data_IF_371449608581
#
_entry.id   IF_371449608581
#
_cell.length_a   1.000
_cell.length_b   1.000
_cell.length_c   1.000
_cell.angle_alpha   90.00
_cell.angle_beta   90.00
_cell.angle_gamma   90.00
#
_symmetry.space_group_name_H-M   'P 1'
#
loop_
_entity.id
_entity.type
_entity.pdbx_description
1 polymer ?
#
# COMPACT_ATOMS: atom_id res chain seq x y z
N UNK A 1 52.96 -21.16 -30.83
CA UNK A 1 51.53 -21.02 -31.02
C UNK A 1 50.60 -20.76 -30.15
N UNK A 2 50.61 -19.57 -30.26
CA UNK A 2 48.76 -19.43 -30.24
C UNK A 2 47.70 -19.77 -28.83
N UNK A 3 47.62 -19.02 -27.48
CA UNK A 3 45.97 -19.18 -27.18
C UNK A 3 45.55 -20.36 -26.56
N UNK A 4 44.83 -20.53 -25.59
CA UNK A 4 44.14 -19.20 -25.10
C UNK A 4 43.54 -19.57 -23.54
N UNK A 5 43.17 -18.18 -22.74
CA UNK A 5 42.40 -17.74 -21.90
C UNK A 5 41.13 -18.83 -21.53
N UNK A 6 40.73 -19.33 -20.24
CA UNK A 6 39.44 -19.64 -19.84
C UNK A 6 39.28 -19.04 -18.25
N UNK A 7 38.84 -17.85 -18.22
CA UNK A 7 38.71 -17.30 -16.94
C UNK A 7 37.69 -18.20 -16.19
N UNK A 8 37.11 -18.96 -15.46
CA UNK A 8 36.31 -19.40 -14.94
C UNK A 8 35.92 -18.37 -13.52
N UNK A 9 34.69 -17.63 -14.09
CA UNK A 9 33.76 -16.98 -13.22
C UNK A 9 33.27 -17.79 -11.82
N UNK A 10 33.87 -17.45 -11.17
CA UNK A 10 32.79 -17.59 -9.78
C UNK A 10 31.41 -17.04 -10.00
N UNK A 11 30.88 -18.19 -10.57
CA UNK A 11 29.06 -18.14 -10.41
C UNK A 11 28.85 -18.17 -8.84
N UNK A 12 29.44 -17.42 -8.18
CA UNK A 12 28.30 -17.89 -6.84
C UNK A 12 27.30 -17.43 -7.09
N UNK A 13 26.09 -18.37 -7.07
CA UNK A 13 24.24 -18.68 -7.04
C UNK A 13 24.01 -18.35 -5.76
N UNK A 14 24.53 -16.77 -5.23
CA UNK A 14 24.04 -16.65 -3.93
C UNK A 14 22.44 -16.91 -4.26
N UNK A 15 21.52 -18.10 -4.03
CA UNK A 15 20.62 -18.19 -3.79
C UNK A 15 19.92 -17.11 -2.61
N UNK A 16 18.86 -16.23 -3.03
CA UNK A 16 18.27 -15.31 -2.01
C UNK A 16 17.49 -16.52 -1.24
N UNK A 17 18.22 -16.67 0.48
CA UNK A 17 17.44 -17.22 1.04
C UNK A 17 16.70 -16.54 1.67
N UNK A 18 14.97 -16.49 1.55
CA UNK A 18 13.97 -15.92 1.90
C UNK A 18 14.22 -15.45 3.06
N UNK A 19 14.44 -13.97 3.53
CA UNK A 19 14.06 -13.60 4.76
C UNK A 19 12.87 -13.76 5.10
N UNK A 20 12.26 -14.95 5.38
CA UNK A 20 10.43 -15.11 5.76
C UNK A 20 10.57 -14.76 7.13
N UNK A 21 11.40 -14.13 8.33
CA UNK A 21 11.61 -13.90 9.74
C UNK A 21 11.50 -12.79 9.71
N UNK A 22 10.19 -11.83 9.76
CA UNK A 22 9.71 -10.52 10.10
C UNK A 22 8.54 -10.39 9.19
N UNK A 23 7.28 -10.96 9.70
CA UNK A 23 5.74 -10.92 8.85
C UNK A 23 5.78 -9.61 8.54
N UNK A 24 5.40 -10.47 6.83
CA UNK A 24 5.14 -9.21 5.77
C UNK A 24 3.89 -8.02 6.16
N UNK A 25 4.02 -7.25 7.50
CA UNK A 25 3.09 -6.34 7.65
C UNK A 25 3.84 -4.75 6.93
N UNK A 26 3.82 -4.82 6.05
CA UNK A 26 4.07 -3.20 5.35
C UNK A 26 4.79 -3.18 4.12
N UNK A 27 5.11 -4.19 3.79
CA UNK A 27 6.12 -4.12 2.42
C UNK A 27 5.20 -5.05 1.14
N UNK A 28 4.17 -4.34 0.87
CA UNK A 28 3.27 -5.03 0.12
C UNK A 28 3.93 -4.99 -1.36
N UNK A 29 4.93 -4.36 -1.83
CA UNK A 29 5.47 -3.95 -3.22
C UNK A 29 6.15 -5.47 -3.21
N UNK A 30 6.17 -6.34 -4.25
CA UNK A 30 6.73 -7.38 -4.61
C UNK A 30 7.86 -7.17 -5.29
N UNK A 31 9.03 -6.13 -4.77
CA UNK A 31 10.23 -5.75 -5.61
C UNK A 31 11.21 -6.78 -6.23
N UNK A 32 10.87 -8.25 -6.24
CA UNK A 32 11.59 -9.14 -6.99
C UNK A 32 11.21 -8.99 -8.99
N UNK A 33 9.57 -8.56 -8.73
CA UNK A 33 9.20 -8.30 -10.19
C UNK A 33 9.62 -7.13 -10.62
N UNK A 34 10.30 -6.06 -10.13
CA UNK A 34 11.24 -4.80 -10.55
C UNK A 34 12.55 -5.01 -11.04
N UNK A 35 12.69 -6.92 -11.40
CA UNK A 35 14.38 -7.29 -11.79
C UNK A 35 15.66 -6.13 -11.33
N UNK A 36 15.65 -6.00 -10.35
CA UNK A 36 16.71 -5.16 -9.51
C UNK A 36 18.37 -5.55 -9.74
N UNK A 37 19.26 -5.14 -10.42
CA UNK A 37 20.46 -5.34 -10.45
C UNK A 37 21.00 -5.85 -8.86
N UNK A 38 21.80 -6.21 -9.11
CA UNK A 38 22.79 -6.90 -7.79
C UNK A 38 22.91 -5.74 -6.91
N UNK A 39 23.77 -4.72 -7.09
CA UNK A 39 24.11 -3.25 -6.79
C UNK A 39 22.76 -2.69 -5.85
N UNK A 40 21.49 -2.69 -7.03
CA UNK A 40 19.95 -2.02 -6.52
C UNK A 40 19.45 -2.65 -5.20
N UNK A 41 19.78 -3.96 -5.44
CA UNK A 41 19.29 -5.23 -4.54
C UNK A 41 20.00 -5.07 -3.21
N UNK A 42 21.31 -4.98 -2.94
CA UNK A 42 21.84 -4.52 -2.14
C UNK A 42 21.40 -3.00 -1.28
N UNK A 43 21.51 -2.22 -1.90
CA UNK A 43 20.92 -0.94 -1.35
C UNK A 43 19.37 -0.89 -1.18
N UNK A 44 18.50 -1.68 -1.22
CA UNK A 44 16.80 -1.92 -1.04
C UNK A 44 16.61 -2.77 0.03
N UNK A 45 17.93 -3.79 0.55
CA UNK A 45 18.55 -4.39 1.58
C UNK A 45 18.70 -3.60 2.65
N UNK A 46 19.72 -2.64 2.36
CA UNK A 46 20.05 -1.64 3.46
C UNK A 46 19.04 -0.81 3.86
N UNK A 47 18.81 -0.10 3.18
CA UNK A 47 16.84 0.76 3.14
C UNK A 47 16.23 0.04 4.37
N UNK A 48 15.62 -1.08 3.73
CA UNK A 48 14.97 -2.13 4.55
C UNK A 48 15.48 -2.42 6.04
N UNK A 49 16.70 -2.75 6.13
CA UNK A 49 17.33 -3.24 7.34
C UNK A 49 17.33 -1.81 8.33
N UNK A 50 17.65 -0.66 7.60
CA UNK A 50 18.18 0.45 8.43
C UNK A 50 16.24 0.84 8.63
N UNK A 51 15.06 0.80 7.76
CA UNK A 51 13.47 0.82 8.61
C UNK A 51 12.82 -0.21 9.40
N UNK A 52 14.15 -1.63 9.63
CA UNK A 52 13.15 -1.99 10.38
C UNK A 52 14.11 -2.03 11.81
N UNK A 53 15.32 -1.33 12.05
CA UNK A 53 16.13 -1.42 13.27
C UNK A 53 15.04 -0.24 14.09
N UNK A 54 14.83 0.87 13.08
CA UNK A 54 14.22 2.44 13.19
C UNK A 54 13.11 1.79 13.61
N UNK A 55 11.81 1.13 12.99
CA UNK A 55 10.68 0.32 13.39
C UNK A 55 10.43 -0.02 14.74
N UNK A 56 11.83 -1.07 14.91
CA UNK A 56 11.97 -1.94 16.38
C UNK A 56 12.00 -0.79 17.28
N UNK A 57 12.97 0.42 17.25
CA UNK A 57 13.39 1.01 18.04
C UNK A 57 12.15 2.31 18.74
N UNK A 58 11.26 2.62 17.64
CA UNK A 58 9.97 3.50 17.61
C UNK A 58 8.96 2.32 18.65
N UNK A 59 8.76 1.22 18.26
CA UNK A 59 7.56 0.39 18.83
C UNK A 59 8.27 0.37 20.39
N UNK A 60 9.33 0.17 21.29
CA UNK A 60 9.98 -0.01 22.10
C UNK A 60 9.46 1.23 23.33
N UNK A 61 9.97 2.60 22.22
CA UNK A 61 10.32 3.27 22.97
C UNK A 61 8.92 3.93 23.45
N UNK A 62 8.63 4.49 24.63
CA UNK A 62 7.31 5.35 25.71
C UNK A 62 7.39 6.61 25.26
N UNK A 63 6.10 6.70 24.45
CA UNK A 63 5.43 7.73 24.17
C UNK A 63 4.13 7.28 23.72
N UNK A 64 3.23 8.54 23.49
CA UNK A 64 1.69 8.50 23.38
C UNK A 64 1.34 7.72 21.79
N UNK A 65 0.36 6.70 22.10
CA UNK A 65 -0.06 5.96 21.06
C UNK A 65 -0.54 6.57 19.66
N UNK A 66 -0.57 7.80 19.73
CA UNK A 66 -0.97 8.74 18.48
C UNK A 66 0.14 8.88 18.06
N UNK A 67 1.17 9.45 18.65
CA UNK A 67 2.37 9.96 18.03
C UNK A 67 3.89 8.86 17.80
N UNK A 68 3.05 7.36 18.61
CA UNK A 68 4.15 6.45 17.82
C UNK A 68 3.43 5.76 16.48
N UNK A 69 2.49 6.14 16.55
CA UNK A 69 1.32 5.72 15.25
C UNK A 69 1.91 6.62 14.21
N UNK A 70 1.99 7.68 14.41
CA UNK A 70 2.58 9.08 13.32
C UNK A 70 4.19 8.79 12.94
N UNK A 71 4.58 8.52 13.98
CA UNK A 71 6.33 8.30 13.52
C UNK A 71 6.24 7.25 12.86
N UNK A 72 5.53 6.08 13.19
CA UNK A 72 5.93 4.74 12.22
C UNK A 72 5.27 4.79 10.75
N UNK A 73 4.29 5.45 10.75
CA UNK A 73 3.73 6.40 9.08
C UNK A 73 4.20 7.08 8.35
N UNK A 74 5.40 8.25 9.35
CA UNK A 74 6.42 8.67 8.59
C UNK A 74 7.54 7.96 8.18
N UNK A 75 8.46 6.74 9.04
CA UNK A 75 9.07 5.97 8.58
C UNK A 75 9.28 5.15 7.43
N UNK A 76 7.77 4.96 7.20
CA UNK A 76 7.52 4.23 6.55
C UNK A 76 7.52 4.53 4.85
N UNK A 77 6.66 6.08 5.04
CA UNK A 77 6.99 6.72 3.58
C UNK A 77 8.35 7.56 3.34
N UNK A 78 9.41 7.79 4.15
CA UNK A 78 10.63 7.51 4.16
C UNK A 78 11.28 6.76 3.51
N UNK A 79 10.96 5.27 4.01
CA UNK A 79 11.56 3.78 3.30
C UNK A 79 10.91 3.93 2.02
N UNK A 80 10.01 3.95 1.69
CA UNK A 80 9.05 3.95 0.47
C UNK A 80 10.10 5.29 -0.54
N UNK A 81 10.21 6.41 -0.23
CA UNK A 81 10.94 7.16 -1.10
C UNK A 81 12.61 6.80 -1.28
N UNK A 82 13.05 6.49 -0.15
CA UNK A 82 14.75 5.88 -0.51
C UNK A 82 14.49 4.81 -1.68
N UNK A 83 13.13 3.92 -1.33
CA UNK A 83 13.21 2.91 -2.03
C UNK A 83 12.93 2.59 -3.32
N UNK A 84 12.28 4.40 -3.97
CA UNK A 84 12.02 4.45 -5.36
C UNK A 84 13.33 5.42 -5.57
N UNK A 85 14.07 6.15 -5.10
CA UNK A 85 15.29 6.53 -5.57
C UNK A 85 16.58 5.64 -5.85
N UNK A 86 16.52 4.23 -5.77
CA UNK A 86 17.34 3.04 -6.40
C UNK A 86 17.08 3.38 -7.92
N UNK A 87 15.33 3.07 -7.64
CA UNK A 87 14.88 2.79 -9.05
C UNK A 87 15.70 3.26 -10.42
N UNK A 88 15.68 2.62 -11.62
CA UNK A 88 15.59 3.37 -12.73
C UNK A 88 14.05 3.93 -13.34
N UNK A 89 14.17 4.82 -14.04
CA UNK A 89 12.54 4.93 -14.57
C UNK A 89 11.35 4.48 -14.74
N UNK A 90 12.28 2.83 -15.80
CA UNK A 90 11.29 2.10 -16.24
C UNK A 90 11.03 1.30 -14.78
N UNK A 91 11.71 1.06 -13.87
CA UNK A 91 11.11 0.43 -12.70
C UNK A 91 10.55 1.17 -11.55
N UNK A 92 10.79 2.64 -11.60
CA UNK A 92 9.48 3.48 -10.86
C UNK A 92 8.08 3.75 -11.43
N UNK A 93 8.21 3.38 -12.78
CA UNK A 93 6.86 3.35 -13.64
C UNK A 93 5.70 2.07 -13.06
N UNK A 94 7.26 0.64 -13.37
CA UNK A 94 6.21 -0.61 -12.99
C UNK A 94 6.15 -0.46 -11.51
N UNK A 95 7.16 0.01 -10.62
CA UNK A 95 6.57 -0.14 -9.32
C UNK A 95 5.17 0.76 -8.89
N UNK A 96 5.18 1.65 -9.53
CA UNK A 96 3.52 2.57 -9.83
C UNK A 96 2.41 1.96 -9.83
N UNK A 97 2.98 0.96 -11.16
CA UNK A 97 1.87 0.29 -11.39
C UNK A 97 1.46 -1.05 -10.91
N UNK A 98 2.10 -1.23 -9.73
CA UNK A 98 2.13 -2.32 -8.79
C UNK A 98 1.65 -2.10 -7.54
N UNK A 99 2.17 -0.61 -7.23
CA UNK A 99 1.02 0.11 -6.14
C UNK A 99 -0.11 0.85 -6.39
N UNK A 100 -0.91 0.96 -7.33
CA UNK A 100 -2.03 0.96 -7.98
C UNK A 100 -2.86 -0.56 -7.65
N UNK A 101 -2.29 -1.32 -8.46
CA UNK A 101 -3.16 -2.91 -8.48
C UNK A 101 -3.44 -3.11 -7.24
N UNK A 102 -2.47 -2.83 -6.29
CA UNK A 102 -2.52 -3.46 -5.07
C UNK A 102 -3.28 -2.82 -3.96
N UNK A 103 -3.92 -1.02 -4.40
CA UNK A 103 -4.46 -0.41 -4.10
C UNK A 103 -5.87 -0.85 -4.20
N UNK A 104 -6.13 -1.09 -5.45
CA UNK A 104 -7.53 -1.21 -6.26
C UNK A 104 -7.72 -2.60 -5.83
N UNK A 105 -7.35 -3.85 -5.25
CA UNK A 105 -7.49 -5.11 -5.07
C UNK A 105 -7.96 -4.55 -3.42
N UNK A 106 -7.47 -3.83 -2.85
CA UNK A 106 -7.64 -2.97 -0.95
C UNK A 106 -9.25 -2.47 -1.39
N UNK A 107 -8.81 -1.62 -1.89
CA UNK A 107 -10.68 -0.98 -1.85
C UNK A 107 -11.51 -2.05 -2.51
N UNK A 108 -11.18 -2.93 -3.55
CA UNK A 108 -12.57 -3.72 -3.85
C UNK A 108 -13.05 -4.04 -2.72
N UNK A 109 -12.03 -4.86 -1.58
CA UNK A 109 -12.19 -6.14 -0.99
C UNK A 109 -13.10 -5.10 0.20
N UNK A 110 -12.59 -3.73 0.44
CA UNK A 110 -13.57 -3.11 1.32
C UNK A 110 -14.86 -3.01 0.55
N UNK A 111 -15.16 -2.55 -0.68
CA UNK A 111 -16.10 -2.19 -1.02
C UNK A 111 -16.86 -3.53 -1.15
N UNK A 112 -17.02 -4.63 -0.99
CA UNK A 112 -17.46 -5.80 -1.03
C UNK A 112 -17.71 -5.67 0.39
N UNK A 113 -16.93 -6.02 1.47
CA UNK A 113 -17.73 -5.82 2.85
C UNK A 113 -18.58 -4.67 3.02
N UNK A 114 -18.51 -3.46 2.26
CA UNK A 114 -19.61 -2.65 2.41
C UNK A 114 -20.76 -3.17 2.00
N UNK A 115 -20.72 -3.72 0.35
CA UNK A 115 -21.91 -4.19 -0.19
C UNK A 115 -22.74 -4.91 0.96
N UNK A 116 -22.01 -6.12 1.45
CA UNK A 116 -21.89 -7.20 2.00
C UNK A 116 -23.78 -6.64 3.14
N UNK A 117 -22.93 -5.43 3.93
CA UNK A 117 -23.23 -4.86 5.40
C UNK A 117 -24.70 -4.10 4.64
N UNK A 118 -24.36 -3.44 3.25
CA UNK A 118 -25.74 -2.67 2.76
C UNK A 118 -26.93 -3.50 2.42
N UNK A 119 -26.33 -5.14 2.05
CA UNK A 119 -27.13 -5.53 1.19
C UNK A 119 -27.49 -5.54 0.12
N UNK A 120 -26.30 -4.91 -0.88
CA UNK A 120 -26.23 -4.13 -2.02
C UNK A 120 -26.81 -5.02 -2.89
N UNK A 121 -27.60 -4.50 -4.23
CA UNK A 121 -27.84 -5.43 -5.11
C UNK A 121 -26.64 -5.43 -6.21
N UNK A 122 -26.13 -6.46 -7.12
CA UNK A 122 -25.03 -6.70 -8.16
C UNK A 122 -25.18 -5.56 -8.72
N UNK A 123 -26.29 -4.45 -9.18
CA UNK A 123 -26.26 -2.95 -10.03
C UNK A 123 -25.90 -2.36 -9.14
N UNK A 124 -26.04 -2.27 -7.72
CA UNK A 124 -25.61 -1.15 -6.99
C UNK A 124 -23.78 -1.29 -6.67
N UNK A 125 -23.79 -2.75 -6.59
CA UNK A 125 -22.38 -2.66 -6.11
C UNK A 125 -21.20 -2.57 -7.42
N UNK A 126 -22.30 -2.62 -8.64
CA UNK A 126 -21.55 -2.25 -10.02
C UNK A 126 -21.22 -0.99 -10.21
N UNK A 127 -22.31 0.10 -9.64
CA UNK A 127 -21.98 1.38 -9.90
C UNK A 127 -21.39 1.89 -8.58
N UNK A 128 -21.44 1.14 -7.63
CA UNK A 128 -20.22 2.26 -6.84
C UNK A 128 -18.93 1.61 -6.94
N UNK A 129 -18.37 0.37 -7.80
CA UNK A 129 -17.04 0.12 -7.74
C UNK A 129 -16.70 0.54 -8.97
N UNK A 130 -17.27 0.82 -9.80
CA UNK A 130 -16.75 1.77 -11.08
C UNK A 130 -16.78 3.41 -10.70
N UNK A 131 -17.88 4.20 -9.69
CA UNK A 131 -17.07 5.21 -9.61
C UNK A 131 -16.12 5.36 -8.85
N UNK A 132 -15.90 4.37 -7.90
CA UNK A 132 -14.64 4.49 -6.66
C UNK A 132 -13.64 4.03 -7.76
N UNK A 133 -13.41 3.37 -8.42
CA UNK A 133 -12.22 2.32 -9.28
C UNK A 133 -11.86 3.71 -10.82
N UNK A 134 -12.60 4.45 -10.91
CA UNK A 134 -12.97 5.46 -12.20
C UNK A 134 -11.81 6.30 -11.03
N UNK A 135 -12.05 7.14 -10.16
CA UNK A 135 -11.83 8.54 -9.12
C UNK A 135 -10.67 7.71 -8.83
N UNK A 136 -9.98 6.56 -8.29
CA UNK A 136 -8.73 5.94 -8.41
C UNK A 136 -8.03 5.76 -9.56
N UNK A 137 -7.97 5.94 -10.92
CA UNK A 137 -7.21 5.83 -11.80
C UNK A 137 -7.12 7.71 -12.14
N UNK A 138 -7.46 8.49 -11.96
CA UNK A 138 -7.67 10.09 -12.07
C UNK A 138 -7.05 10.49 -11.02
N UNK A 139 -6.77 9.59 -10.30
CA UNK A 139 -6.28 10.21 -9.03
C UNK A 139 -4.68 9.46 -8.25
N UNK A 140 -4.33 8.67 -8.85
CA UNK A 140 -2.91 7.79 -8.64
C UNK A 140 -2.30 8.09 -7.14
N UNK A 141 -1.79 9.58 -7.19
CA UNK A 141 -1.38 10.23 -6.31
C UNK A 141 -1.82 9.73 -4.64
N UNK A 142 -3.38 9.40 -4.70
CA UNK A 142 -4.24 9.77 -3.53
C UNK A 142 -3.89 8.17 -2.56
N UNK A 143 -3.60 7.05 -3.64
CA UNK A 143 -3.24 5.79 -3.41
C UNK A 143 -1.49 5.59 -2.84
N UNK A 144 -0.98 6.55 -3.48
CA UNK A 144 0.73 6.51 -3.01
C UNK A 144 1.01 6.67 -1.65
N UNK A 145 0.22 7.55 -1.27
CA UNK A 145 1.08 8.59 0.15
C UNK A 145 0.04 7.46 1.30
N UNK A 146 0.41 6.19 1.75
CA UNK A 146 -0.32 5.52 2.98
C UNK A 146 1.02 5.90 4.60
N UNK A 147 0.61 7.56 4.76
CA UNK A 147 1.48 7.84 5.79
C UNK A 147 1.12 9.23 6.58
N UNK A 148 1.59 9.97 7.54
CA UNK A 148 1.28 11.11 8.25
C UNK A 148 0.88 12.10 7.59
N UNK A 149 1.31 12.54 6.15
CA UNK A 149 0.71 13.46 5.10
C UNK A 149 -0.14 13.07 4.06
N UNK A 150 -0.17 11.83 4.25
CA UNK A 150 -1.29 11.22 3.28
C UNK A 150 -2.39 10.99 3.10
N UNK A 151 -3.71 11.16 2.36
CA UNK A 151 -4.99 10.91 2.55
C UNK A 151 -4.75 9.05 3.08
N UNK A 152 -5.31 9.10 4.15
CA UNK A 152 -5.73 7.46 4.96
C UNK A 152 -6.67 7.26 3.26
N UNK A 153 -6.18 6.17 2.92
CA UNK A 153 -7.27 5.29 1.63
C UNK A 153 -8.54 5.05 2.02
N UNK A 154 -8.71 4.80 3.79
CA UNK A 154 -10.19 4.37 3.87
C UNK A 154 -10.66 5.72 3.99
N UNK A 155 -10.35 7.16 4.49
CA UNK A 155 -11.49 8.19 4.31
C UNK A 155 -11.23 8.80 2.64
N UNK A 156 -10.35 8.78 2.03
CA UNK A 156 -10.33 8.54 0.50
C UNK A 156 -11.72 8.03 0.18
N UNK A 157 -11.38 6.51 0.22
CA UNK A 157 -12.73 5.55 -0.65
C UNK A 157 -13.69 5.97 0.14
N UNK A 158 -14.01 6.39 1.34
CA UNK A 158 -15.25 6.71 2.75
C UNK A 158 -15.90 7.63 1.92
N UNK A 159 -15.40 9.22 1.68
CA UNK A 159 -15.66 10.26 0.70
C UNK A 159 -16.26 10.15 -0.45
N UNK A 160 -15.34 9.01 -1.17
CA UNK A 160 -15.64 8.89 -2.48
C UNK A 160 -17.26 8.02 -2.27
N UNK A 161 -17.54 6.91 -1.49
CA UNK A 161 -18.69 5.92 -1.33
C UNK A 161 -19.80 7.10 -0.85
N UNK A 162 -19.60 7.74 -0.07
CA UNK A 162 -20.42 9.11 1.16
C UNK A 162 -21.17 9.53 -0.22
N UNK A 163 -20.50 10.66 -1.26
CA UNK A 163 -21.35 11.23 -2.13
C UNK A 163 -22.29 10.50 -3.12
N UNK A 164 -21.94 8.80 -3.41
CA UNK A 164 -22.70 8.35 -4.75
C UNK A 164 -23.69 7.76 -3.61
N UNK A 165 -23.96 7.14 -2.50
CA UNK A 165 -24.61 6.45 -1.05
C UNK A 165 -26.25 7.12 -1.67
N UNK A 166 -26.17 8.60 -1.50
CA UNK A 166 -28.01 8.89 -1.64
C UNK A 166 -28.39 8.68 -2.91
N UNK A 167 -27.64 8.57 -3.83
CA UNK A 167 -27.95 8.31 -5.69
C UNK A 167 -28.76 6.46 -5.72
N UNK A 168 -27.83 6.02 -4.80
CA UNK A 168 -27.69 4.32 -5.49
C UNK A 168 -28.55 3.33 -4.24
N UNK A 169 -28.72 4.25 -3.17
CA UNK A 169 -29.37 2.62 -2.17
C UNK A 169 -30.93 3.32 -2.03
N UNK A 170 -31.36 2.42 -1.37
CA UNK A 170 -32.80 2.93 -0.85
C UNK A 170 -32.65 3.11 0.00
N UNK A 171 -33.90 3.68 0.71
CA UNK A 171 -34.62 4.68 1.85
C UNK A 171 -33.98 3.77 3.11
N UNK A 172 -33.79 2.66 3.12
CA UNK A 172 -33.33 1.25 4.21
C UNK A 172 -32.34 1.37 4.50
N UNK A 173 -31.19 1.02 3.11
CA UNK A 173 -29.87 1.04 3.56
C UNK A 173 -29.64 2.44 3.47
N UNK A 174 -29.78 3.79 2.82
CA UNK A 174 -29.47 4.60 3.28
C UNK A 174 -29.45 5.22 4.89
N UNK A 175 -30.20 4.22 5.67
CA UNK A 175 -30.44 4.87 7.01
C UNK A 175 -29.45 3.64 7.84
N UNK A 176 -28.85 2.22 7.01
CA UNK A 176 -27.48 1.75 7.79
C UNK A 176 -26.40 2.16 7.35
N UNK A 177 -26.17 3.10 6.12
CA UNK A 177 -25.17 3.98 5.60
C UNK A 177 -25.10 5.12 7.02
N UNK A 178 -25.91 5.71 6.75
CA UNK A 178 -25.94 6.93 8.43
C UNK A 178 -25.31 6.07 9.61
N UNK A 179 -25.91 4.96 10.05
CA UNK A 179 -25.20 4.04 11.01
C UNK A 179 -23.90 3.87 11.35
N UNK A 180 -23.73 3.85 9.98
CA UNK A 180 -22.33 3.01 9.27
C UNK A 180 -21.06 4.17 9.73
N UNK A 181 -21.73 5.57 9.12
CA UNK A 181 -21.02 6.53 9.25
C UNK A 181 -20.64 7.41 10.54
N UNK A 182 -21.60 7.34 11.20
CA UNK A 182 -21.75 7.77 12.34
C UNK A 182 -20.64 7.18 13.58
N UNK A 183 -20.67 5.68 13.12
CA UNK A 183 -19.60 4.68 13.85
C UNK A 183 -18.46 5.43 13.45
N UNK A 184 -17.66 5.11 12.24
CA UNK A 184 -16.87 5.31 11.79
C UNK A 184 -16.50 6.94 11.94
N UNK A 185 -17.03 8.19 11.96
CA UNK A 185 -16.80 9.16 12.76
C UNK A 185 -16.43 9.25 14.32
N UNK A 186 -17.24 8.34 15.01
CA UNK A 186 -16.61 8.16 16.48
C UNK A 186 -15.13 7.70 16.72
N UNK A 187 -14.79 6.89 16.24
CA UNK A 187 -13.58 6.08 15.69
C UNK A 187 -12.46 6.88 15.38
N UNK A 188 -12.44 8.12 14.83
CA UNK A 188 -11.67 9.20 14.14
C UNK A 188 -11.49 10.10 15.05
N UNK A 189 -12.71 10.45 16.22
CA UNK A 189 -12.04 11.32 17.29
C UNK A 189 -12.00 10.83 18.31
N UNK A 190 -11.44 10.01 18.78
CA UNK A 190 -11.13 9.21 19.95
C UNK A 190 -9.85 8.69 19.43
#
# INVERSE_FOLDING_TARGET
MKQLMIALMLSIGIGSVAMSLGGDHGQRLDWDQLNLSSNQAQQVQTIRKAYQDEFQRLRKHDISKLDKKSQMLGLRDDMIANLTQVLSEDQRQQASAMMIDQAEKRINKRLDRLADKLALTPKQQDIMRSVVNTNLVENPKALLVTGAAGLDNRAYVFDQVDQIMPDILSSMQLMKWQKIKGNSMKHRTS
#
